data_IF_539427589560
#
_entry.id   IF_539427589560
#
_cell.length_a   1.000
_cell.length_b   1.000
_cell.length_c   1.000
_cell.angle_alpha   90.00
_cell.angle_beta   90.00
_cell.angle_gamma   90.00
#
_symmetry.space_group_name_H-M   'P 1'
#
loop_
_entity.id
_entity.type
_entity.pdbx_description
1 polymer ?
#
# COMPACT_ATOMS: atom_id res chain seq x y z
N UNK A 1 21.03 -55.97 25.64
CA UNK A 1 20.67 -54.82 26.95
C UNK A 1 20.13 -53.46 26.31
N UNK A 2 18.99 -53.14 26.38
CA UNK A 2 18.54 -51.63 26.34
C UNK A 2 18.52 -51.24 27.74
N UNK A 3 19.47 -50.75 28.46
CA UNK A 3 19.22 -49.62 29.93
C UNK A 3 17.39 -48.62 29.98
N UNK A 4 17.02 -49.24 30.29
CA UNK A 4 15.91 -48.49 30.79
C UNK A 4 16.45 -47.18 31.30
N UNK A 5 16.30 -46.25 30.72
CA UNK A 5 16.48 -44.63 31.93
C UNK A 5 15.58 -44.11 32.62
N UNK A 6 14.93 -44.63 34.04
CA UNK A 6 14.00 -44.18 34.18
C UNK A 6 14.30 -42.47 34.83
N UNK A 7 13.93 -42.02 34.29
CA UNK A 7 13.87 -40.14 34.41
C UNK A 7 13.35 -40.26 35.67
N UNK A 8 14.21 -39.61 36.66
CA UNK A 8 13.95 -39.15 38.10
C UNK A 8 13.94 -37.63 38.67
N UNK A 9 14.03 -36.62 37.56
CA UNK A 9 14.17 -35.58 38.08
C UNK A 9 13.67 -34.42 37.16
N UNK A 10 12.74 -33.55 37.39
CA UNK A 10 11.53 -32.96 36.91
C UNK A 10 12.90 -31.61 36.49
N UNK A 11 13.81 -31.79 36.86
CA UNK A 11 14.42 -30.47 36.32
C UNK A 11 15.27 -30.92 35.11
N UNK A 12 15.15 -32.23 34.36
CA UNK A 12 15.81 -31.96 33.36
C UNK A 12 14.68 -31.72 32.18
N UNK A 13 13.39 -32.27 32.11
CA UNK A 13 12.30 -31.03 31.50
C UNK A 13 12.46 -30.18 31.27
N UNK A 14 12.63 -29.07 31.88
CA UNK A 14 13.01 -28.16 31.61
C UNK A 14 14.58 -27.69 30.63
N UNK A 15 14.99 -28.58 30.46
CA UNK A 15 16.18 -28.42 28.93
C UNK A 15 15.24 -28.55 27.40
N UNK A 16 14.20 -28.79 27.49
CA UNK A 16 13.34 -28.98 26.32
C UNK A 16 12.14 -27.74 26.34
N UNK A 17 12.29 -27.06 27.43
CA UNK A 17 11.84 -25.48 27.35
C UNK A 17 12.22 -24.36 26.25
N UNK A 18 13.18 -24.74 25.23
CA UNK A 18 13.76 -23.62 23.97
C UNK A 18 13.46 -24.66 22.63
N UNK A 19 12.20 -25.34 22.11
CA UNK A 19 11.77 -25.03 21.07
C UNK A 19 10.38 -23.64 21.00
N UNK A 20 11.59 -22.84 20.80
CA UNK A 20 10.78 -21.41 19.79
C UNK A 20 10.46 -22.29 18.43
N UNK A 21 9.56 -23.02 18.52
CA UNK A 21 8.70 -22.94 17.11
C UNK A 21 7.99 -21.75 16.89
N UNK A 22 9.30 -20.71 16.17
CA UNK A 22 8.55 -20.00 15.03
C UNK A 22 8.01 -20.08 13.71
N UNK A 23 6.70 -20.84 14.55
CA UNK A 23 5.83 -21.00 13.24
C UNK A 23 5.03 -19.49 12.92
N UNK A 24 6.66 -18.78 11.65
CA UNK A 24 5.69 -18.22 11.03
C UNK A 24 5.12 -18.99 10.20
N UNK A 25 3.86 -18.77 9.36
CA UNK A 25 3.44 -18.79 8.44
C UNK A 25 4.22 -18.42 7.28
N UNK A 26 4.55 -19.75 6.37
CA UNK A 26 4.89 -19.30 4.70
C UNK A 26 4.65 -17.99 3.96
N UNK A 27 5.23 -17.38 3.67
CA UNK A 27 5.19 -16.29 3.06
C UNK A 27 4.26 -15.81 2.62
N UNK A 28 3.99 -16.85 1.18
CA UNK A 28 3.28 -17.50 0.12
C UNK A 28 1.54 -17.72 1.23
N UNK A 29 1.72 -18.11 2.63
CA UNK A 29 0.32 -18.62 3.39
C UNK A 29 -0.47 -17.11 3.73
N UNK A 30 0.83 -16.23 3.89
CA UNK A 30 0.19 -15.21 4.51
C UNK A 30 -0.99 -14.40 4.17
N UNK A 31 -1.01 -14.19 3.04
CA UNK A 31 -1.83 -13.36 2.51
C UNK A 31 -3.61 -13.98 1.95
N UNK A 32 -3.78 -15.09 1.48
CA UNK A 32 -4.44 -16.29 1.70
C UNK A 32 -5.44 -16.27 2.79
N UNK A 33 -4.69 -16.42 3.89
CA UNK A 33 -5.13 -16.82 5.50
C UNK A 33 -6.03 -15.48 6.26
N UNK A 34 -4.85 -14.29 5.89
CA UNK A 34 -5.48 -13.15 6.61
C UNK A 34 -6.89 -12.52 5.53
N UNK A 35 -7.30 -13.01 4.11
CA UNK A 35 -8.47 -12.68 3.41
C UNK A 35 -9.18 -13.79 3.65
N UNK A 36 -8.91 -15.26 4.20
CA UNK A 36 -10.26 -16.11 4.65
C UNK A 36 -10.78 -15.49 6.05
N UNK A 37 -9.91 -14.98 6.90
CA UNK A 37 -9.92 -14.53 8.10
C UNK A 37 -10.88 -13.19 7.45
N UNK A 38 -10.77 -12.22 7.17
CA UNK A 38 -11.26 -10.83 7.19
C UNK A 38 -12.42 -10.95 6.44
N UNK A 39 -12.62 -11.99 5.31
CA UNK A 39 -14.23 -12.50 5.08
C UNK A 39 -15.01 -12.95 6.27
N UNK A 40 -14.54 -13.97 7.02
CA UNK A 40 -14.99 -14.70 8.37
C UNK A 40 -15.70 -13.57 8.98
N UNK A 41 -14.68 -12.49 9.08
CA UNK A 41 -15.31 -11.85 10.19
C UNK A 41 -16.21 -10.64 9.37
N UNK A 42 -16.52 -10.43 7.62
CA UNK A 42 -17.31 -9.83 7.12
C UNK A 42 -18.75 -10.85 7.18
N UNK A 43 -18.69 -11.86 6.95
CA UNK A 43 -19.60 -12.65 7.08
C UNK A 43 -20.63 -12.94 8.06
N UNK A 44 -20.30 -13.16 9.46
CA UNK A 44 -20.07 -13.84 10.64
C UNK A 44 -19.93 -12.63 11.80
N UNK A 45 -18.93 -11.59 11.47
CA UNK A 45 -18.32 -10.66 12.29
C UNK A 45 -19.18 -9.41 12.49
N UNK A 46 -18.00 -8.26 12.95
CA UNK A 46 -18.60 -7.53 12.59
C UNK A 46 -17.96 -6.34 11.36
N UNK A 47 -17.85 -5.52 10.47
CA UNK A 47 -17.45 -5.09 9.72
C UNK A 47 -15.94 -4.35 9.93
N UNK A 48 -16.04 -3.52 11.38
CA UNK A 48 -14.79 -3.36 11.95
C UNK A 48 -13.73 -4.01 12.19
N UNK A 49 -14.35 -5.18 12.85
CA UNK A 49 -12.92 -6.44 12.73
C UNK A 49 -12.53 -6.59 11.49
N UNK A 50 -13.27 -6.69 9.98
CA UNK A 50 -12.28 -7.63 9.21
C UNK A 50 -11.38 -6.14 8.45
N UNK A 51 -12.19 -5.01 8.87
CA UNK A 51 -11.18 -3.66 8.41
C UNK A 51 -10.04 -3.63 9.32
N UNK A 52 -9.54 -4.56 10.57
CA UNK A 52 -8.82 -4.25 11.54
C UNK A 52 -7.90 -5.23 11.00
N UNK A 53 -8.42 -6.66 10.60
CA UNK A 53 -7.52 -7.86 9.77
C UNK A 53 -7.03 -7.54 8.64
N UNK A 54 -7.30 -6.56 7.73
CA UNK A 54 -6.66 -5.93 6.64
C UNK A 54 -6.13 -5.28 6.65
N UNK A 55 -6.05 -4.37 7.64
CA UNK A 55 -5.06 -3.46 8.19
C UNK A 55 -3.56 -4.20 8.77
N UNK A 56 -3.91 -5.54 9.38
CA UNK A 56 -2.87 -6.23 10.21
C UNK A 56 -2.59 -7.50 8.93
N UNK A 57 -3.06 -6.94 8.09
CA UNK A 57 -2.41 -7.82 6.73
C UNK A 57 -1.51 -7.24 5.80
N UNK A 58 -1.74 -5.47 5.51
CA UNK A 58 -0.99 -4.87 4.97
C UNK A 58 0.41 -4.94 5.55
N UNK A 59 0.60 -5.16 7.07
CA UNK A 59 1.94 -5.19 7.81
C UNK A 59 2.39 -6.51 7.16
N UNK A 60 1.34 -7.57 7.83
CA UNK A 60 2.03 -8.96 7.87
C UNK A 60 2.86 -9.64 6.16
N UNK A 61 2.26 -9.01 5.44
CA UNK A 61 2.37 -9.65 4.18
C UNK A 61 3.52 -9.32 3.37
N UNK A 62 4.49 -10.09 2.79
CA UNK A 62 6.12 -9.77 2.22
C UNK A 62 5.93 -8.33 1.11
N UNK A 63 6.83 -7.53 1.07
CA UNK A 63 7.01 -6.33 0.04
C UNK A 63 6.20 -6.50 -1.13
N UNK A 64 6.37 -7.54 -1.36
CA UNK A 64 5.79 -8.20 -3.29
C UNK A 64 4.51 -7.99 -3.03
N UNK A 65 4.04 -8.18 -1.94
CA UNK A 65 2.30 -8.58 -2.20
C UNK A 65 1.59 -7.20 -0.65
N UNK A 66 2.17 -6.14 -0.77
CA UNK A 66 1.94 -5.20 0.14
C UNK A 66 0.96 -4.19 -1.03
N UNK A 67 1.06 -4.06 -2.35
CA UNK A 67 0.34 -3.29 -2.76
C UNK A 67 -0.79 -3.89 -3.56
N UNK A 68 -1.04 -5.60 -3.87
CA UNK A 68 -2.43 -6.18 -3.92
C UNK A 68 -3.00 -6.49 -2.47
N UNK A 69 -2.52 -6.25 -1.58
CA UNK A 69 -3.36 -6.50 0.07
C UNK A 69 -4.31 -4.95 0.49
N UNK A 70 -3.08 -3.53 -0.10
CA UNK A 70 -3.46 -2.41 0.36
C UNK A 70 -4.71 -2.52 -1.42
N UNK A 71 -5.03 -2.96 -2.57
CA UNK A 71 -6.05 -2.74 -3.62
C UNK A 71 -7.31 -3.55 -2.72
N UNK A 72 -6.80 -4.90 -2.28
CA UNK A 72 -8.14 -5.44 -1.44
C UNK A 72 -8.82 -4.61 -0.05
N UNK A 73 -7.87 -4.12 0.43
CA UNK A 73 -8.43 -3.33 1.44
C UNK A 73 -9.09 -2.57 1.27
N UNK A 74 -8.56 -1.47 0.16
CA UNK A 74 -9.56 -0.32 -0.46
C UNK A 74 -10.69 -0.53 -0.87
N UNK A 75 -10.87 -1.54 -1.69
CA UNK A 75 -12.01 -2.03 -2.25
C UNK A 75 -13.28 -2.49 -1.40
N UNK A 76 -12.37 -3.32 -0.06
CA UNK A 76 -14.02 -3.71 0.72
C UNK A 76 -14.04 -2.56 1.58
N UNK A 77 -13.18 -1.38 2.15
CA UNK A 77 -13.64 -0.43 2.72
C UNK A 77 -14.54 0.50 2.21
N UNK A 78 -14.44 0.80 0.77
CA UNK A 78 -15.02 1.42 -0.32
C UNK A 78 -16.48 1.31 -0.39
N UNK A 79 -16.61 -0.56 -0.29
CA UNK A 79 -17.96 -1.33 -0.12
C UNK A 79 -18.79 -0.82 1.05
N UNK A 80 -17.85 -1.02 2.05
CA UNK A 80 -18.67 -1.48 3.67
C UNK A 80 -18.62 0.18 4.05
N UNK A 81 -17.74 1.03 4.16
CA UNK A 81 -17.62 2.56 4.93
C UNK A 81 -17.57 3.62 4.19
N UNK A 82 -17.65 3.10 3.05
CA UNK A 82 -17.73 4.70 1.87
C UNK A 82 -16.73 5.41 1.91
N UNK A 83 -16.47 6.46 1.56
CA UNK A 83 -15.29 7.61 0.68
C UNK A 83 -14.40 7.81 2.30
N UNK A 84 -14.86 8.70 3.10
CA UNK A 84 -13.82 9.10 4.25
C UNK A 84 -13.18 7.56 5.00
N UNK A 85 -13.63 6.62 5.11
CA UNK A 85 -12.61 5.61 5.26
C UNK A 85 -11.45 5.32 4.37
N UNK A 86 -12.47 4.92 2.99
CA UNK A 86 -11.06 4.96 1.65
C UNK A 86 -10.13 6.01 1.13
N UNK A 87 -10.34 7.02 1.89
CA UNK A 87 -8.86 8.19 1.70
C UNK A 87 -7.75 8.10 2.74
N UNK A 88 -8.11 7.32 3.97
CA UNK A 88 -7.55 7.49 5.18
C UNK A 88 -7.00 6.04 4.70
N UNK A 89 -7.20 5.32 4.04
CA UNK A 89 -6.32 4.03 3.69
C UNK A 89 -5.61 4.10 2.27
N UNK A 90 -5.65 4.90 1.50
CA UNK A 90 -4.83 5.37 0.18
C UNK A 90 -4.10 6.26 1.37
N UNK A 91 -3.78 7.15 2.24
CA UNK A 91 -3.13 7.64 2.84
C UNK A 91 -1.96 6.99 3.54
N UNK A 92 -2.72 6.23 4.06
CA UNK A 92 -1.74 5.04 4.59
C UNK A 92 -0.78 4.57 4.08
N UNK A 93 -1.52 4.05 2.38
CA UNK A 93 -0.48 3.29 1.52
C UNK A 93 0.41 4.09 1.02
N UNK A 94 0.29 5.57 0.21
CA UNK A 94 1.34 5.78 0.29
C UNK A 94 2.28 6.42 1.10
N UNK A 95 1.95 6.32 2.20
CA UNK A 95 2.82 6.54 3.87
C UNK A 95 3.92 5.42 4.07
N UNK A 96 3.39 4.18 3.67
CA UNK A 96 3.57 3.02 4.39
C UNK A 96 4.86 2.19 4.03
N UNK A 97 5.75 3.28 2.75
CA UNK A 97 6.93 2.86 2.60
C UNK A 97 6.46 1.72 1.18
N UNK A 98 6.01 1.65 0.91
CA UNK A 98 5.57 1.29 -1.08
C UNK A 98 6.87 1.52 -1.43
N UNK A 99 7.02 0.96 -2.66
CA UNK A 99 8.17 1.14 -3.73
C UNK A 99 7.54 2.48 -4.68
N UNK A 100 8.50 3.32 -4.96
CA UNK A 100 7.95 4.72 -5.42
C UNK A 100 6.59 4.45 -6.56
N UNK A 101 7.33 2.98 -7.26
CA UNK A 101 6.35 2.60 -8.91
C UNK A 101 4.59 2.37 -8.10
N UNK A 102 5.17 2.04 -7.01
CA UNK A 102 3.30 1.04 -6.15
C UNK A 102 2.57 2.48 -5.50
N UNK A 103 3.82 3.46 -5.20
CA UNK A 103 3.29 4.82 -4.71
C UNK A 103 2.34 5.56 -5.42
N UNK A 104 3.20 5.73 -7.09
CA UNK A 104 2.55 6.42 -7.88
C UNK A 104 1.40 6.08 -8.75
N UNK A 105 1.55 4.43 -8.13
CA UNK A 105 -0.29 3.65 -8.81
C UNK A 105 -1.59 4.30 -7.92
N UNK A 106 -0.59 4.05 -6.46
CA UNK A 106 -2.09 4.40 -5.03
C UNK A 106 -2.17 5.92 -5.84
N UNK A 107 -1.39 6.86 -6.10
CA UNK A 107 -1.70 8.35 -5.89
C UNK A 107 -2.52 8.69 -7.33
N UNK A 108 -2.57 8.00 -7.79
CA UNK A 108 -3.28 8.04 -9.24
C UNK A 108 -4.50 7.13 -9.44
N UNK A 109 -4.92 6.32 -8.57
CA UNK A 109 -5.73 5.77 -8.20
C UNK A 109 -6.98 6.79 -7.31
N UNK A 110 -6.05 7.11 -6.51
CA UNK A 110 -6.88 7.97 -5.53
C UNK A 110 -7.02 9.42 -5.96
N UNK A 111 -6.19 9.98 -7.06
CA UNK A 111 -7.00 10.85 -7.66
C UNK A 111 -8.23 10.67 -8.70
N UNK A 112 -7.78 9.42 -9.35
CA UNK A 112 -9.47 9.08 -9.97
C UNK A 112 -10.41 8.87 -9.08
N UNK A 113 -10.56 8.70 -7.93
CA UNK A 113 -11.72 8.38 -6.72
C UNK A 113 -11.55 9.99 -6.72
N UNK A 114 -10.72 11.32 -6.01
CA UNK A 114 -11.20 12.74 -6.08
C UNK A 114 -12.25 12.85 -7.25
N UNK A 115 -11.44 13.09 -8.08
CA UNK A 115 -11.82 13.38 -9.50
C UNK A 115 -13.27 13.04 -9.55
N UNK A 116 -14.01 11.72 -9.64
CA UNK A 116 -14.98 11.49 -9.33
C UNK A 116 -15.89 11.60 -8.50
N UNK A 117 -15.49 12.25 -7.50
CA UNK A 117 -16.20 12.42 -6.15
C UNK A 117 -16.59 14.54 -6.80
N UNK A 118 -15.81 15.14 -7.69
CA UNK A 118 -15.62 16.41 -7.71
C UNK A 118 -14.80 17.15 -7.22
N UNK A 119 -13.97 16.39 -6.18
CA UNK A 119 -12.66 17.01 -5.38
C UNK A 119 -11.56 16.96 -6.14
N UNK A 120 -11.91 18.13 -7.33
CA UNK A 120 -10.57 18.33 -8.70
C UNK A 120 -9.38 18.85 -7.75
N UNK A 121 -9.27 19.58 -6.74
CA UNK A 121 -8.22 20.34 -6.23
C UNK A 121 -7.66 19.18 -4.73
N UNK A 122 -8.36 17.72 -4.63
CA UNK A 122 -7.35 16.99 -4.18
C UNK A 122 -7.24 16.14 -4.74
N UNK A 123 -7.37 16.07 -6.34
CA UNK A 123 -6.83 15.15 -7.45
C UNK A 123 -5.95 15.99 -7.87
N UNK A 124 -5.85 17.34 -7.94
CA UNK A 124 -4.41 18.21 -8.31
C UNK A 124 -3.66 17.64 -7.09
N UNK A 125 -3.39 17.77 -5.90
CA UNK A 125 -2.57 17.66 -5.13
C UNK A 125 -1.90 16.36 -5.19
N UNK A 126 -2.78 15.10 -5.46
CA UNK A 126 -2.21 13.75 -5.32
C UNK A 126 -1.13 13.50 -6.89
N UNK A 127 -1.80 14.44 -7.81
CA UNK A 127 -0.71 14.71 -8.86
C UNK A 127 0.06 15.18 -8.62
N UNK A 128 0.44 16.42 -7.86
CA UNK A 128 1.67 16.78 -7.70
C UNK A 128 2.77 16.26 -6.91
N UNK A 129 2.03 15.41 -5.70
CA UNK A 129 2.75 14.62 -4.87
C UNK A 129 3.36 13.18 -5.87
N UNK A 130 2.48 12.63 -6.45
CA UNK A 130 2.57 11.70 -7.53
C UNK A 130 4.22 12.07 -8.60
N UNK A 131 4.30 13.16 -9.14
CA UNK A 131 5.10 13.77 -9.69
C UNK A 131 6.31 13.40 -9.41
N UNK A 132 6.46 13.98 -7.79
CA UNK A 132 7.99 13.38 -7.29
C UNK A 132 8.68 12.10 -7.20
N UNK A 133 7.48 10.81 -7.92
CA UNK A 133 8.29 9.68 -8.12
C UNK A 133 8.06 9.50 -9.63
N UNK A 134 7.70 10.45 -10.75
CA UNK A 134 7.85 9.98 -12.23
C UNK A 134 9.07 10.80 -12.98
N UNK A 135 9.56 9.95 -13.26
CA UNK A 135 10.43 10.62 -14.62
C UNK A 135 9.75 10.78 -15.57
N UNK A 136 10.03 11.95 -16.22
CA UNK A 136 9.29 12.69 -17.62
C UNK A 136 9.75 12.20 -18.70
N UNK A 137 11.18 11.26 -18.48
CA UNK A 137 11.62 9.99 -19.86
C UNK A 137 11.50 8.81 -19.82
N UNK A 138 11.33 8.41 -18.63
CA UNK A 138 10.12 6.91 -18.34
C UNK A 138 8.99 6.75 -18.19
N UNK A 139 8.30 7.90 -17.61
CA UNK A 139 6.99 7.51 -17.10
C UNK A 139 6.05 8.59 -17.81
N UNK A 140 5.90 8.36 -19.44
CA UNK A 140 5.47 9.56 -19.74
C UNK A 140 4.13 9.98 -19.85
N UNK A 141 3.20 8.06 -19.69
CA UNK A 141 1.96 8.37 -19.12
C UNK A 141 1.57 9.01 -18.14
N UNK A 142 2.47 8.78 -17.17
CA UNK A 142 1.50 9.77 -15.73
C UNK A 142 1.57 11.14 -16.24
N UNK A 143 2.45 11.89 -17.06
CA UNK A 143 2.69 13.15 -17.16
C UNK A 143 1.40 13.47 -18.32
N UNK A 144 1.27 12.94 -18.94
CA UNK A 144 0.14 12.76 -20.43
C UNK A 144 -1.43 12.56 -19.87
N UNK A 145 -1.70 11.72 -18.26
CA UNK A 145 -2.83 12.17 -17.64
C UNK A 145 -2.71 13.57 -16.67
N UNK A 146 -1.35 13.89 -16.27
CA UNK A 146 -1.89 15.20 -15.44
C UNK A 146 -1.88 16.30 -16.64
N UNK A 147 -1.43 16.48 -17.80
CA UNK A 147 -1.70 17.15 -18.70
C UNK A 147 -3.20 17.12 -19.16
N UNK A 148 -3.70 15.92 -19.86
CA UNK A 148 -5.02 15.79 -19.61
C UNK A 148 -6.22 16.25 -18.36
N UNK A 149 -5.91 15.77 -17.38
CA UNK A 149 -6.34 16.29 -16.15
C UNK A 149 -6.28 17.68 -16.51
N UNK A 150 -5.24 18.44 -16.53
CA UNK A 150 -5.60 19.97 -16.56
C UNK A 150 -6.36 20.64 -17.39
N UNK A 151 -6.21 20.07 -18.48
CA UNK A 151 -6.96 20.30 -20.17
C UNK A 151 -8.32 20.16 -19.66
N UNK A 152 -8.94 19.30 -18.92
CA UNK A 152 -10.80 18.96 -18.44
C UNK A 152 -10.62 19.76 -17.67
N UNK A 153 -9.86 20.28 -16.30
CA UNK A 153 -10.32 20.53 -15.07
C UNK A 153 -9.61 21.81 -14.38
N UNK A 154 -8.56 22.01 -15.14
CA UNK A 154 -7.72 23.57 -14.42
C UNK A 154 -8.36 24.73 -15.77
N UNK A 155 -7.16 25.82 -15.57
CA UNK A 155 -7.29 26.87 -16.26
C UNK A 155 -5.78 27.30 -16.61
N UNK A 156 -5.67 28.30 -17.57
CA UNK A 156 -3.92 28.26 -17.92
C UNK A 156 -3.24 28.76 -16.96
N UNK A 157 -3.34 28.86 -15.27
CA UNK A 157 -2.15 29.00 -14.37
C UNK A 157 -2.04 27.16 -13.76
N UNK A 158 -2.75 26.83 -13.64
CA UNK A 158 -2.14 25.68 -13.37
C UNK A 158 -2.03 24.60 -13.67
N UNK A 159 -2.17 24.86 -15.53
CA UNK A 159 -1.41 24.56 -16.73
C UNK A 159 -0.16 24.85 -16.63
N UNK A 160 -0.30 26.07 -16.93
CA UNK A 160 1.70 26.34 -16.43
C UNK A 160 2.12 25.85 -15.53
N UNK A 161 1.66 25.67 -14.12
CA UNK A 161 2.31 25.39 -12.97
C UNK A 161 2.47 23.37 -13.26
N UNK A 162 1.81 22.42 -13.84
CA UNK A 162 1.97 21.13 -13.87
C UNK A 162 3.15 21.59 -15.18
N UNK A 163 3.35 22.10 -15.98
CA UNK A 163 4.25 22.27 -16.78
C UNK A 163 6.17 23.22 -16.16
N UNK A 164 5.45 23.96 -15.16
CA UNK A 164 7.12 24.15 -13.81
C UNK A 164 7.51 23.11 -13.40
N UNK A 165 6.03 21.86 -12.84
CA UNK A 165 6.61 20.78 -11.91
C UNK A 165 7.42 20.02 -13.24
N UNK A 166 7.22 19.87 -14.25
CA UNK A 166 7.21 19.05 -15.18
C UNK A 166 8.88 19.12 -15.93
N UNK A 167 9.06 20.29 -15.80
CA UNK A 167 10.66 20.94 -15.93
C UNK A 167 11.58 20.57 -14.69
N UNK A 168 10.73 20.86 -13.24
CA UNK A 168 12.06 20.99 -12.27
C UNK A 168 11.74 19.32 -12.09
N UNK A 169 11.38 18.45 -11.74
CA UNK A 169 11.33 17.29 -11.68
C UNK A 169 13.02 16.78 -13.05
N UNK A 170 12.23 16.95 -14.49
CA UNK A 170 13.04 16.50 -15.39
C UNK A 170 14.41 16.99 -14.83
N UNK A 171 15.09 18.22 -14.42
CA UNK A 171 16.51 18.65 -14.15
C UNK A 171 16.25 18.18 -12.95
N UNK A 172 16.17 17.67 -11.99
CA UNK A 172 16.53 16.73 -10.61
C UNK A 172 16.99 14.89 -11.19
N UNK A 173 16.04 14.48 -12.18
CA UNK A 173 16.92 13.23 -12.65
C UNK A 173 17.95 13.63 -13.50
N UNK A 174 18.02 14.20 -14.18
CA UNK A 174 19.22 14.66 -14.88
C UNK A 174 20.32 14.43 -13.98
N UNK A 175 20.71 15.65 -12.89
CA UNK A 175 21.42 15.95 -12.30
C UNK A 175 21.64 14.49 -11.49
N UNK A 176 21.48 13.67 -10.61
CA UNK A 176 21.20 12.42 -10.13
C UNK A 176 21.84 11.71 -10.86
N UNK A 177 21.65 11.82 -12.26
CA UNK A 177 22.19 10.50 -13.33
C UNK A 177 24.01 11.50 -13.23
N UNK A 178 24.22 12.58 -13.26
CA UNK A 178 25.44 12.69 -13.57
C UNK A 178 26.53 12.60 -12.22
N UNK A 179 25.91 12.59 -11.19
CA UNK A 179 26.58 12.00 -10.01
C UNK A 179 26.83 10.40 -9.71
N UNK A 180 26.83 9.59 -10.33
CA UNK A 180 27.36 8.58 -10.38
C UNK A 180 28.32 8.14 -11.51
#
# INVERSE_FOLDING_TARGET
MKQSVTMHDASEIRKFGHIEVDYKAPADAVKPLYLQYAKLEEDYGLAKRAMRVYNQATKAVPPNEKLGMYEIYIARAAEIFGVPKTREIYEQAIESGLPDKDVKTMCLKYAELEKSLGEIDRARALYKHSSQFADPRSDPDFWNKWHEFEVQHGNEDTFREMLRVKRSVSASYSQVNLVK
#
